data_IF_350565779843
#
_entry.id   IF_350565779843
#
_cell.length_a   1.000
_cell.length_b   1.000
_cell.length_c   1.000
_cell.angle_alpha   90.00
_cell.angle_beta   90.00
_cell.angle_gamma   90.00
#
_symmetry.space_group_name_H-M   'P 1'
#
loop_
_entity.id
_entity.type
_entity.pdbx_description
1 polymer ?
#
# COMPACT_ATOMS: atom_id res chain seq x y z
N UNK A 1 -18.57 -25.46 11.10
CA UNK A 1 -18.31 -24.90 12.11
C UNK A 1 -17.23 -24.33 12.11
N UNK A 2 -16.19 -25.46 12.63
CA UNK A 2 -14.55 -25.11 12.84
C UNK A 2 -14.02 -25.03 11.46
N UNK A 3 -13.99 -25.25 10.64
CA UNK A 3 -13.71 -24.65 9.40
C UNK A 3 -13.31 -22.88 9.21
N UNK A 4 -14.43 -22.49 9.36
CA UNK A 4 -15.43 -20.99 9.28
C UNK A 4 -14.76 -20.61 9.97
N UNK A 5 -14.02 -20.49 11.59
CA UNK A 5 -13.66 -20.04 12.48
C UNK A 5 -11.96 -19.98 12.13
N UNK A 6 -11.44 -21.08 10.83
CA UNK A 6 -9.64 -21.18 11.42
C UNK A 6 -9.51 -19.79 9.96
N UNK A 7 -10.72 -20.04 8.95
CA UNK A 7 -10.82 -19.32 7.88
C UNK A 7 -10.92 -17.53 8.71
N UNK A 8 -12.11 -17.34 9.14
CA UNK A 8 -12.13 -15.98 10.06
C UNK A 8 -10.36 -15.39 10.41
N UNK A 9 -9.81 -16.37 11.55
CA UNK A 9 -8.64 -15.89 11.84
C UNK A 9 -7.47 -16.00 10.96
N UNK A 10 -7.33 -16.39 9.87
CA UNK A 10 -6.56 -16.60 8.75
C UNK A 10 -6.73 -14.94 8.19
N UNK A 11 -8.19 -14.92 8.02
CA UNK A 11 -8.57 -13.40 7.02
C UNK A 11 -8.03 -12.27 7.90
N UNK A 12 -8.46 -11.96 9.51
CA UNK A 12 -7.86 -11.12 10.00
C UNK A 12 -6.89 -11.24 10.13
N UNK A 13 -5.73 -12.15 10.27
CA UNK A 13 -4.22 -12.11 10.40
C UNK A 13 -3.31 -11.78 9.57
N UNK A 14 -4.22 -11.76 8.11
CA UNK A 14 -3.76 -11.47 6.74
C UNK A 14 -4.06 -9.80 6.53
N UNK A 15 -5.13 -9.65 7.03
CA UNK A 15 -5.84 -8.12 6.80
C UNK A 15 -5.10 -7.28 7.99
N UNK A 16 -4.64 -7.81 9.34
CA UNK A 16 -3.46 -6.58 9.56
C UNK A 16 -2.55 -6.50 9.06
N UNK A 17 -1.86 -7.70 9.24
CA UNK A 17 -0.55 -7.89 8.36
C UNK A 17 -0.33 -7.16 7.21
N UNK A 18 -1.59 -7.12 5.68
CA UNK A 18 -1.64 -5.99 5.30
C UNK A 18 -1.52 -4.61 5.41
N UNK A 19 -2.23 -4.31 6.64
CA UNK A 19 -2.60 -2.98 7.03
C UNK A 19 -0.79 -2.46 7.36
N UNK A 20 -0.50 -3.21 8.31
CA UNK A 20 1.00 -2.57 8.75
C UNK A 20 1.75 -2.42 7.77
N UNK A 21 1.77 -3.51 6.38
CA UNK A 21 2.61 -3.41 5.42
C UNK A 21 2.42 -1.88 4.34
N UNK A 22 0.75 -1.49 4.61
CA UNK A 22 0.42 -0.58 3.64
C UNK A 22 1.02 0.99 4.48
N UNK A 23 0.32 1.16 5.96
CA UNK A 23 0.94 1.91 6.46
C UNK A 23 2.50 2.54 6.55
N UNK A 24 3.23 1.58 6.68
CA UNK A 24 5.11 1.48 6.04
C UNK A 24 5.09 1.88 4.80
N UNK A 25 4.31 1.45 3.66
CA UNK A 25 4.87 2.05 2.47
C UNK A 25 4.30 3.17 2.44
N UNK A 26 3.21 3.60 2.42
CA UNK A 26 2.70 5.07 2.43
C UNK A 26 3.34 6.16 3.16
N UNK A 27 3.90 5.81 3.96
CA UNK A 27 4.33 6.86 5.26
C UNK A 27 6.37 6.94 4.67
N UNK A 28 6.74 5.85 4.28
CA UNK A 28 7.89 5.82 3.62
C UNK A 28 7.89 6.38 1.97
N UNK A 29 7.05 6.67 1.25
CA UNK A 29 7.22 6.91 0.25
C UNK A 29 7.07 8.22 0.37
N UNK A 30 8.54 8.84 -0.34
CA UNK A 30 9.31 10.33 -0.43
C UNK A 30 8.15 11.25 -1.26
N UNK A 31 7.67 12.23 -1.13
CA UNK A 31 7.18 13.34 -1.88
C UNK A 31 7.76 13.35 -3.55
N UNK A 32 7.44 12.70 -4.17
CA UNK A 32 8.01 12.83 -5.42
C UNK A 32 8.04 14.50 -6.21
N UNK A 33 7.31 15.20 -5.80
CA UNK A 33 7.59 16.81 -6.71
C UNK A 33 9.10 17.27 -5.62
N UNK A 34 9.55 16.66 -4.58
CA UNK A 34 10.87 17.32 -3.56
C UNK A 34 11.69 16.76 -4.66
N UNK A 35 11.33 15.21 -5.05
CA UNK A 35 12.63 14.75 -5.70
C UNK A 35 13.06 15.24 -6.99
N UNK A 36 11.50 15.78 -7.84
CA UNK A 36 11.39 16.09 -9.07
C UNK A 36 12.58 17.85 -9.27
N UNK A 37 12.37 18.48 -8.37
CA UNK A 37 13.14 20.02 -8.19
C UNK A 37 14.76 19.38 -8.18
N UNK A 38 15.09 18.73 -7.34
CA UNK A 38 16.57 18.26 -7.55
C UNK A 38 17.04 17.92 -8.81
N UNK A 39 16.06 16.92 -9.23
CA UNK A 39 16.55 16.85 -11.04
C UNK A 39 16.56 17.75 -11.87
N UNK A 40 15.66 18.58 -11.76
CA UNK A 40 15.57 20.05 -12.86
C UNK A 40 16.75 20.71 -12.44
N UNK A 41 16.96 20.85 -10.75
CA UNK A 41 18.32 21.38 -10.80
C UNK A 41 19.99 20.52 -10.94
N UNK A 42 20.11 19.75 -11.55
CA UNK A 42 20.80 18.94 -11.56
C UNK A 42 20.96 18.40 -13.39
N UNK A 43 20.26 18.38 -13.82
CA UNK A 43 19.66 18.11 -15.19
C UNK A 43 20.73 19.25 -16.28
N UNK A 44 21.34 18.37 -17.38
CA UNK A 44 22.13 19.31 -18.18
C UNK A 44 21.17 19.80 -18.87
N UNK A 45 20.09 19.04 -19.54
CA UNK A 45 18.97 19.61 -20.47
C UNK A 45 17.75 19.39 -20.18
N UNK A 46 16.11 19.47 -20.93
CA UNK A 46 15.05 19.51 -20.90
C UNK A 46 14.33 17.88 -21.13
N UNK A 47 14.99 17.36 -21.88
CA UNK A 47 14.94 15.45 -22.35
C UNK A 47 15.06 14.90 -20.88
N UNK A 48 16.74 15.49 -20.46
CA UNK A 48 17.21 14.42 -20.01
C UNK A 48 16.36 14.73 -18.20
N UNK A 49 15.54 16.10 -17.86
CA UNK A 49 15.16 16.12 -16.94
C UNK A 49 13.90 15.28 -17.22
N UNK A 50 12.94 15.42 -17.70
CA UNK A 50 11.35 15.28 -18.04
C UNK A 50 11.66 13.29 -17.76
N UNK A 51 12.72 12.78 -18.88
CA UNK A 51 13.05 11.54 -18.73
C UNK A 51 12.82 11.07 -17.15
N UNK A 52 13.74 11.70 -16.09
CA UNK A 52 14.05 11.26 -14.97
C UNK A 52 12.51 11.42 -13.97
N UNK A 53 12.44 12.40 -14.36
CA UNK A 53 10.84 13.45 -13.86
C UNK A 53 10.44 11.68 -14.19
N UNK A 54 9.92 11.67 -15.61
CA UNK A 54 8.66 11.15 -15.59
C UNK A 54 9.02 9.16 -14.93
N UNK A 55 10.57 9.25 -14.65
CA UNK A 55 10.83 7.53 -14.07
C UNK A 55 10.26 7.59 -12.51
N UNK A 56 10.83 8.88 -12.19
CA UNK A 56 10.17 9.17 -10.58
C UNK A 56 8.90 9.31 -9.98
N UNK A 57 8.27 9.38 -11.35
CA UNK A 57 6.57 9.81 -11.16
C UNK A 57 6.21 8.24 -11.35
N UNK A 58 6.87 7.27 -12.33
CA UNK A 58 6.10 6.15 -12.62
C UNK A 58 6.19 5.33 -10.85
N UNK A 59 7.38 5.20 -10.05
CA UNK A 59 7.98 4.57 -9.61
C UNK A 59 6.58 4.98 -8.07
N UNK A 60 6.87 6.46 -7.88
CA UNK A 60 5.64 7.01 -7.08
C UNK A 60 4.35 6.56 -7.33
N UNK A 61 3.84 6.41 -8.65
CA UNK A 61 2.36 5.92 -8.76
C UNK A 61 2.35 4.75 -8.24
N UNK A 62 3.04 3.57 -8.41
CA UNK A 62 3.27 2.19 -8.66
C UNK A 62 3.44 1.83 -6.91
N UNK A 63 4.38 2.87 -6.51
CA UNK A 63 3.84 2.70 -5.07
C UNK A 63 2.86 2.67 -4.40
N UNK A 64 2.23 4.19 -4.50
CA UNK A 64 0.98 4.26 -3.94
C UNK A 64 -0.12 3.49 -4.39
N UNK A 65 -0.29 2.74 -5.32
CA UNK A 65 -0.89 1.71 -6.30
C UNK A 65 -0.72 0.48 -5.23
N UNK A 66 0.41 0.13 -4.94
CA UNK A 66 0.32 -1.15 -3.84
C UNK A 66 -0.22 -0.78 -2.62
N UNK A 67 0.58 0.49 -2.08
CA UNK A 67 0.14 0.71 -0.83
C UNK A 67 -1.35 0.81 -0.41
N UNK A 68 -2.00 1.44 -1.69
CA UNK A 68 -3.77 1.74 -1.45
C UNK A 68 -4.13 0.56 -1.36
N UNK A 69 -3.72 -0.56 -2.60
CA UNK A 69 -4.36 -1.80 -2.85
C UNK A 69 -4.17 -2.49 -1.21
N UNK A 70 -2.91 -2.70 -1.01
CA UNK A 70 -2.89 -3.41 0.71
C UNK A 70 -3.78 -2.47 1.87
N UNK A 71 -3.56 -1.57 1.52
CA UNK A 71 -4.35 -0.67 2.77
C UNK A 71 -6.21 -1.52 2.49
N UNK A 72 -6.83 -1.55 1.26
CA UNK A 72 -7.89 -1.60 1.23
C UNK A 72 -8.32 -3.17 1.24
N UNK A 73 -7.75 -3.76 0.92
CA UNK A 73 -7.37 -5.35 1.12
C UNK A 73 -7.15 -5.27 2.97
N UNK A 74 -6.61 -4.85 3.17
CA UNK A 74 -6.32 -5.00 5.08
C UNK A 74 -7.28 -4.66 5.67
N UNK A 75 -8.12 -3.82 5.41
CA UNK A 75 -8.98 -2.96 5.99
C UNK A 75 -10.60 -4.07 5.89
N UNK A 76 -10.52 -4.66 4.54
CA UNK A 76 -11.90 -5.55 4.06
C UNK A 76 -11.64 -6.93 4.63
N UNK A 77 -10.12 -7.54 4.64
CA UNK A 77 -10.01 -8.52 5.47
C UNK A 77 -9.67 -8.80 7.04
N UNK A 78 -10.00 -7.42 7.50
CA UNK A 78 -9.54 -7.59 9.50
C UNK A 78 -10.83 -7.60 9.19
N UNK A 79 -12.07 -6.49 8.71
CA UNK A 79 -13.41 -6.51 9.26
C UNK A 79 -13.94 -8.10 8.60
N UNK A 80 -14.08 -8.38 7.77
CA UNK A 80 -14.87 -9.79 7.10
C UNK A 80 -13.88 -10.86 8.31
N UNK A 81 -12.95 -10.53 8.60
CA UNK A 81 -12.41 -12.22 9.43
C UNK A 81 -12.64 -11.73 10.62
N UNK A 82 -13.20 -10.29 11.53
CA UNK A 82 -13.69 -10.34 13.12
C UNK A 82 -15.28 -10.98 12.59
N UNK A 83 -15.73 -10.72 11.74
CA UNK A 83 -17.44 -10.73 11.60
C UNK A 83 -17.41 -12.40 11.60
N UNK A 84 -16.67 -12.88 10.52
CA UNK A 84 -16.31 -14.42 10.33
C UNK A 84 -16.86 -14.74 11.96
N UNK A 85 -15.29 -15.06 12.68
CA UNK A 85 -14.93 -15.46 13.96
C UNK A 85 -15.80 -15.09 14.68
N UNK A 86 -16.99 -13.64 14.46
CA UNK A 86 -17.91 -13.02 16.01
C UNK A 86 -19.08 -14.18 15.41
N UNK A 87 -19.62 -14.50 14.09
CA UNK A 87 -21.05 -15.09 14.28
C UNK A 87 -20.77 -16.42 14.53
N UNK A 88 -19.80 -17.09 14.82
CA UNK A 88 -19.53 -18.44 15.75
C UNK A 88 -19.65 -19.00 17.05
N UNK A 89 -20.17 -17.17 17.53
CA UNK A 89 -20.48 -16.69 19.28
C UNK A 89 -21.68 -17.43 19.01
N UNK A 90 -22.57 -17.02 18.28
CA UNK A 90 -23.88 -17.12 18.40
C UNK A 90 -24.03 -18.46 18.11
#
# INVERSE_FOLDING_TARGET
MEQMNQRGKYLLYAGIVCLVIAIVILFIIPDPSANNVEVMKKATNAMQAAQEISKNNQTSILMHTIGMALLGFGITASVGGFILKSMKKK
#
